data_IF_650160297532
#
_entry.id   IF_650160297532
#
_cell.length_a   1.000
_cell.length_b   1.000
_cell.length_c   1.000
_cell.angle_alpha   90.00
_cell.angle_beta   90.00
_cell.angle_gamma   90.00
#
_symmetry.space_group_name_H-M   'P 1'
#
loop_
_entity.id
_entity.type
_entity.pdbx_description
1 polymer ?
#
# COMPACT_ATOMS: atom_id res chain seq x y z
N UNK A 1 -9.88 19.49 24.88
CA UNK A 1 -9.22 18.97 24.48
C UNK A 1 -9.63 18.28 23.39
N UNK A 2 -9.49 19.41 22.60
CA UNK A 2 -10.29 19.40 20.74
C UNK A 2 -9.39 17.65 20.35
N UNK A 3 -10.38 16.52 19.75
CA UNK A 3 -9.19 16.28 19.29
C UNK A 3 -8.55 16.24 18.00
N UNK A 4 -7.62 15.85 17.89
CA UNK A 4 -6.71 16.21 16.38
C UNK A 4 -8.08 16.01 14.86
N UNK A 5 -7.70 16.96 14.57
CA UNK A 5 -8.92 16.89 13.40
C UNK A 5 -8.79 15.54 12.41
N UNK A 6 -9.46 14.48 12.83
CA UNK A 6 -9.15 13.05 11.63
C UNK A 6 -8.98 13.13 10.46
N UNK A 7 -7.94 12.87 10.22
CA UNK A 7 -7.30 12.76 8.77
C UNK A 7 -8.28 12.43 7.96
N UNK A 8 -8.28 13.36 6.97
CA UNK A 8 -9.09 13.07 5.23
C UNK A 8 -8.18 11.88 4.62
N UNK A 9 -9.02 11.23 4.12
CA UNK A 9 -8.65 10.00 2.68
C UNK A 9 -9.04 9.96 1.47
N UNK A 10 -8.54 9.98 0.62
CA UNK A 10 -9.53 9.70 -0.78
C UNK A 10 -9.50 8.01 -1.24
N UNK A 11 -10.28 7.59 -1.11
CA UNK A 11 -10.61 6.60 -1.79
C UNK A 11 -10.45 6.44 -3.18
N UNK A 12 -9.86 6.13 -3.23
CA UNK A 12 -10.17 5.43 -5.24
C UNK A 12 -10.50 4.24 -5.59
N UNK A 13 -12.23 4.09 -6.70
CA UNK A 13 -13.01 2.90 -6.33
C UNK A 13 -12.10 2.02 -7.55
N UNK A 14 -11.08 2.44 -7.92
CA UNK A 14 -10.41 1.40 -8.38
C UNK A 14 -11.31 1.26 -10.18
N UNK A 15 -11.04 -0.63 -10.77
CA UNK A 15 -12.00 -0.64 -11.31
C UNK A 15 -12.98 -1.43 -11.32
N UNK A 16 -13.73 -0.59 -12.24
CA UNK A 16 -15.35 -0.37 -11.73
C UNK A 16 -16.00 -1.94 -12.03
N UNK A 17 -15.39 -2.97 -12.74
CA UNK A 17 -15.95 -4.11 -12.90
C UNK A 17 -15.51 -5.25 -12.23
N UNK A 18 -14.88 -4.93 -11.08
CA UNK A 18 -14.17 -5.27 -9.59
C UNK A 18 -14.71 -5.03 -8.77
N UNK A 19 -13.75 -5.92 -7.59
CA UNK A 19 -14.49 -5.57 -6.01
C UNK A 19 -14.65 -3.89 -5.53
N UNK A 20 -13.78 -3.92 -5.93
CA UNK A 20 -13.96 -2.11 -5.36
C UNK A 20 -14.20 -1.21 -4.64
N UNK A 21 -15.78 -1.03 -6.17
CA UNK A 21 -16.88 -0.52 -5.58
C UNK A 21 -17.56 -0.66 -4.48
N UNK A 22 -17.48 -2.27 -4.41
CA UNK A 22 -17.89 -2.80 -3.40
C UNK A 22 -17.45 -3.18 -1.89
N UNK A 23 -16.35 -3.09 -1.84
CA UNK A 23 -15.39 -2.38 -0.73
C UNK A 23 -15.48 -1.40 -0.26
N UNK A 24 -15.71 -0.04 -1.00
CA UNK A 24 -15.92 1.33 -0.42
C UNK A 24 -17.05 0.95 0.13
N UNK A 25 -17.95 0.75 -0.45
CA UNK A 25 -19.46 0.74 0.23
C UNK A 25 -19.98 0.11 1.61
N UNK A 26 -18.94 -1.29 1.70
CA UNK A 26 -18.99 -2.24 2.87
C UNK A 26 -18.31 -1.18 3.91
N UNK A 27 -17.29 -0.49 3.50
CA UNK A 27 -16.64 -0.04 4.58
C UNK A 27 -17.23 1.08 4.88
N UNK A 28 -17.85 1.35 4.10
CA UNK A 28 -18.68 3.34 4.83
C UNK A 28 -19.76 2.22 5.47
N UNK A 29 -20.86 1.17 5.18
CA UNK A 29 -21.54 0.47 6.02
C UNK A 29 -21.08 0.18 7.23
N UNK A 30 -20.24 0.17 7.29
CA UNK A 30 -19.73 -0.04 9.13
C UNK A 30 -19.10 1.02 9.77
N UNK A 31 -18.61 1.39 9.12
CA UNK A 31 -18.52 2.82 9.65
C UNK A 31 -16.47 2.80 10.23
N UNK A 32 -15.92 3.97 9.91
CA UNK A 32 -14.86 4.36 10.22
C UNK A 32 -14.59 5.22 11.15
N UNK A 33 -13.74 4.94 12.36
CA UNK A 33 -13.43 5.67 13.31
C UNK A 33 -12.06 6.39 13.17
N UNK A 34 -10.75 5.66 12.69
CA UNK A 34 -10.08 6.47 12.13
C UNK A 34 -9.35 7.71 11.25
N UNK A 35 -10.84 7.89 10.26
CA UNK A 35 -10.30 8.66 9.40
C UNK A 35 -11.78 9.19 8.48
N UNK A 36 -11.73 10.35 7.98
CA UNK A 36 -13.09 10.50 7.30
C UNK A 36 -12.34 10.30 6.23
N UNK A 37 -13.60 9.78 5.26
CA UNK A 37 -13.33 8.72 3.74
C UNK A 37 -13.80 10.18 2.70
N UNK A 38 -13.76 9.75 1.76
CA UNK A 38 -14.56 11.00 0.67
C UNK A 38 -13.70 9.43 -0.36
N UNK A 39 -14.93 8.50 -1.18
CA UNK A 39 -14.84 7.63 -2.72
C UNK A 39 -14.06 8.68 -3.90
N UNK A 40 -13.61 8.74 -4.55
CA UNK A 40 -13.60 9.35 -5.86
C UNK A 40 -13.75 8.10 -6.81
N UNK A 41 -14.96 8.32 -7.37
CA UNK A 41 -15.52 7.05 -8.37
C UNK A 41 -17.33 8.14 -8.80
N UNK A 42 -17.51 7.08 -9.34
CA UNK A 42 -18.73 7.44 -10.13
C UNK A 42 -19.87 6.89 -8.74
N UNK A 43 -20.89 8.17 -8.37
CA UNK A 43 -21.77 8.02 -8.06
C UNK A 43 -22.91 7.19 -8.24
N UNK A 44 -23.00 6.87 -9.81
CA UNK A 44 -24.25 6.15 -10.75
C UNK A 44 -23.99 4.70 -10.34
N UNK A 45 -22.42 4.41 -10.61
CA UNK A 45 -21.96 2.90 -10.20
C UNK A 45 -22.40 2.76 -9.12
N UNK A 46 -21.63 3.27 -7.95
CA UNK A 46 -21.75 3.03 -6.63
C UNK A 46 -22.96 2.72 -6.52
N UNK A 47 -24.32 3.16 -6.29
CA UNK A 47 -25.50 3.65 -6.03
C UNK A 47 -26.23 2.36 -6.64
N UNK A 48 -25.82 1.74 -7.97
CA UNK A 48 -25.95 0.71 -8.80
C UNK A 48 -25.64 -0.65 -7.70
N UNK A 49 -24.21 -0.79 -7.26
CA UNK A 49 -24.03 -1.47 -6.85
C UNK A 49 -24.54 -2.02 -5.45
N UNK A 50 -24.63 -0.84 -4.73
CA UNK A 50 -25.24 -0.84 -3.60
C UNK A 50 -26.31 -1.46 -3.13
N UNK A 51 -27.18 -1.10 -4.11
CA UNK A 51 -28.59 -1.56 -4.92
C UNK A 51 -28.52 -3.62 -5.05
N UNK A 52 -27.58 -3.91 -5.67
CA UNK A 52 -27.41 -5.25 -6.22
C UNK A 52 -26.94 -5.44 -4.47
N UNK A 53 -25.88 -5.10 -3.72
CA UNK A 53 -25.59 -5.76 -2.63
C UNK A 53 -26.35 -5.25 -1.13
N UNK A 54 -27.84 -4.80 -1.32
CA UNK A 54 -29.12 -4.64 -0.45
C UNK A 54 -28.03 -3.40 0.64
N UNK A 55 -26.85 -3.10 0.61
CA UNK A 55 -26.50 -2.20 1.16
C UNK A 55 -27.44 -0.55 1.21
N UNK A 56 -27.77 -0.37 2.38
CA UNK A 56 -28.41 1.03 2.57
C UNK A 56 -27.34 2.13 2.57
N UNK A 57 -26.72 2.70 1.74
CA UNK A 57 -25.63 3.70 1.63
C UNK A 57 -25.93 4.94 0.87
N UNK A 58 -25.86 5.90 1.68
CA UNK A 58 -26.73 7.44 1.48
C UNK A 58 -25.15 8.15 0.71
N UNK A 59 -25.04 8.38 -0.43
CA UNK A 59 -24.16 8.93 -0.79
C UNK A 59 -24.25 10.61 -1.22
N UNK A 60 -22.86 10.91 -0.89
CA UNK A 60 -23.11 12.57 -1.19
C UNK A 60 -22.10 12.61 -1.84
N UNK A 61 -23.02 13.76 -2.93
CA UNK A 61 -22.06 14.02 -4.23
C UNK A 61 -21.33 15.61 -3.75
N UNK A 62 -20.18 15.39 -4.18
CA UNK A 62 -19.34 16.62 -3.15
C UNK A 62 -18.66 17.38 -4.05
N UNK A 63 -19.32 18.49 -4.22
CA UNK A 63 -18.27 19.63 -4.80
C UNK A 63 -17.15 19.49 -4.51
N UNK A 64 -16.12 20.13 -5.61
CA UNK A 64 -14.72 20.65 -5.67
C UNK A 64 -15.01 21.97 -4.25
N UNK A 65 -13.79 21.58 -3.45
CA UNK A 65 -14.26 22.64 -2.22
C UNK A 65 -15.29 22.60 -1.02
N UNK A 66 -15.83 21.75 -1.10
CA UNK A 66 -16.59 21.38 -0.28
C UNK A 66 -16.08 20.72 0.66
N UNK A 67 -16.31 21.10 2.15
CA UNK A 67 -16.11 20.08 3.63
C UNK A 67 -16.37 19.04 3.39
N UNK A 68 -15.88 17.52 3.52
CA UNK A 68 -16.11 16.37 4.06
C UNK A 68 -16.60 15.98 5.70
N UNK A 69 -17.97 15.85 5.71
CA UNK A 69 -18.24 15.47 6.82
C UNK A 69 -17.61 14.32 7.28
N UNK A 70 -17.99 14.54 8.57
CA UNK A 70 -17.27 12.92 9.99
C UNK A 70 -17.79 12.21 9.43
N UNK A 71 -17.01 11.05 9.32
CA UNK A 71 -17.59 9.86 9.16
C UNK A 71 -18.64 8.96 9.72
N UNK A 72 -19.71 8.78 9.27
CA UNK A 72 -20.83 8.21 9.87
C UNK A 72 -21.06 6.55 9.15
N UNK A 73 -21.57 5.51 9.60
CA UNK A 73 -22.15 4.47 8.75
C UNK A 73 -23.58 4.43 8.25
N UNK A 74 -23.24 4.06 7.25
CA UNK A 74 -23.76 4.28 6.37
C UNK A 74 -24.07 4.96 5.24
N UNK A 75 -23.33 5.85 5.16
CA UNK A 75 -22.96 7.35 4.85
C UNK A 75 -21.69 7.17 3.68
N UNK A 76 -21.63 7.81 2.62
CA UNK A 76 -20.45 8.08 1.93
C UNK A 76 -20.00 8.93 0.92
N UNK A 77 -19.71 10.16 0.98
CA UNK A 77 -18.74 11.34 0.72
C UNK A 77 -18.63 10.70 -0.78
N UNK A 78 -18.57 11.36 -2.04
CA UNK A 78 -18.33 11.16 -3.21
C UNK A 78 -17.65 12.69 -3.43
N UNK A 79 -16.32 12.36 -4.64
CA UNK A 79 -15.46 13.19 -5.59
C UNK A 79 -16.15 12.66 -7.28
N UNK A 80 -17.22 13.24 -7.40
CA UNK A 80 -17.73 12.29 -8.48
C UNK A 80 -16.59 12.05 -9.92
N UNK A 81 -16.30 11.11 -9.94
CA UNK A 81 -15.75 10.53 -11.83
C UNK A 81 -16.84 10.44 -12.86
N UNK A 82 -17.15 10.61 -13.89
CA UNK A 82 -18.05 9.78 -14.77
C UNK A 82 -17.30 8.46 -15.18
N UNK A 83 -17.68 7.13 -15.27
CA UNK A 83 -17.94 6.23 -16.16
C UNK A 83 -17.90 6.58 -17.55
N UNK A 84 -16.86 6.02 -18.27
CA UNK A 84 -17.41 6.46 -19.75
C UNK A 84 -18.38 5.13 -20.17
N UNK A 85 -18.41 4.07 -19.95
CA UNK A 85 -19.45 3.28 -20.33
C UNK A 85 -20.35 2.47 -18.94
N UNK A 86 -21.64 2.01 -19.02
CA UNK A 86 -22.27 1.23 -17.64
C UNK A 86 -20.98 0.28 -17.74
N UNK A 87 -20.62 -0.04 -16.51
CA UNK A 87 -19.76 -1.41 -15.84
C UNK A 87 -20.95 -1.88 -15.75
N UNK A 88 -20.37 -3.68 -15.79
CA UNK A 88 -20.99 -4.96 -15.22
C UNK A 88 -20.01 -5.81 -14.50
N UNK A 89 -20.68 -5.95 -13.14
CA UNK A 89 -19.45 -7.02 -12.08
C UNK A 89 -18.85 -7.82 -13.14
N UNK A 90 -17.61 -7.98 -12.56
CA UNK A 90 -16.81 -9.53 -13.30
C UNK A 90 -16.86 -9.23 -15.02
N UNK A 91 -16.82 -7.98 -15.73
CA UNK A 91 -17.09 -8.19 -17.22
C UNK A 91 -16.28 -6.90 -17.50
N UNK A 92 -14.66 -6.53 -17.63
CA UNK A 92 -13.93 -5.79 -18.43
C UNK A 92 -14.93 -4.47 -19.30
N UNK A 93 -13.96 -3.75 -19.24
CA UNK A 93 -14.43 -2.68 -20.31
C UNK A 93 -13.31 -1.58 -20.29
N UNK A 94 -12.34 -2.05 -21.47
CA UNK A 94 -11.19 -0.71 -22.07
C UNK A 94 -11.74 0.20 -22.07
N UNK A 95 -13.05 0.98 -22.46
CA UNK A 95 -13.90 2.72 -22.53
C UNK A 95 -13.41 2.95 -21.06
N UNK A 96 -13.18 2.01 -19.94
CA UNK A 96 -13.38 2.76 -18.46
C UNK A 96 -11.91 3.00 -18.07
N UNK A 97 -11.06 3.03 -19.13
CA UNK A 97 -9.82 3.02 -18.23
C UNK A 97 -9.10 4.37 -17.80
N UNK A 98 -9.79 5.41 -19.02
CA UNK A 98 -9.68 6.89 -18.56
C UNK A 98 -10.33 7.00 -17.38
N UNK A 99 -11.78 6.54 -16.79
CA UNK A 99 -12.09 6.57 -15.35
C UNK A 99 -10.99 6.32 -14.54
N UNK A 100 -10.49 5.39 -14.39
CA UNK A 100 -9.61 4.29 -13.06
C UNK A 100 -8.51 5.17 -13.53
N UNK A 101 -8.02 5.92 -14.24
CA UNK A 101 -6.79 6.38 -14.02
C UNK A 101 -7.31 7.57 -13.89
N UNK A 102 -8.20 8.99 -14.57
CA UNK A 102 -8.89 9.96 -13.89
C UNK A 102 -9.14 9.82 -12.49
N UNK A 103 -9.73 8.90 -11.61
CA UNK A 103 -9.75 8.55 -10.40
C UNK A 103 -8.48 8.45 -9.44
N UNK A 104 -7.39 8.52 -9.96
CA UNK A 104 -5.91 8.50 -9.57
C UNK A 104 -5.58 9.99 -9.37
N UNK A 105 -5.91 10.45 -10.49
CA UNK A 105 -4.67 11.96 -10.89
C UNK A 105 -6.46 13.09 -9.80
N UNK A 106 -7.71 12.68 -9.57
CA UNK A 106 -7.90 13.45 -8.90
C UNK A 106 -7.57 13.07 -7.16
N UNK A 107 -7.39 11.96 -6.66
CA UNK A 107 -7.12 11.63 -5.54
C UNK A 107 -5.49 12.14 -5.24
N UNK A 108 -4.28 12.10 -6.26
CA UNK A 108 -3.14 12.79 -6.35
C UNK A 108 -3.38 14.02 -6.48
N UNK A 109 -4.22 14.98 -7.10
CA UNK A 109 -4.13 16.42 -6.84
C UNK A 109 -4.62 16.72 -5.16
N UNK A 110 -5.59 16.08 -4.73
CA UNK A 110 -6.30 16.38 -3.69
C UNK A 110 -5.15 15.84 -2.70
N UNK A 111 -4.58 15.04 -2.41
CA UNK A 111 -2.87 15.04 -1.74
C UNK A 111 -1.88 16.31 -2.04
N UNK A 112 -2.06 16.53 -2.95
CA UNK A 112 -0.46 17.39 -3.61
C UNK A 112 -0.80 18.93 -3.07
N UNK A 113 -2.68 19.26 -2.91
CA UNK A 113 -3.02 20.88 -2.64
C UNK A 113 -3.25 20.69 -1.41
N UNK A 114 -2.93 19.31 -1.00
CA UNK A 114 -3.71 19.44 0.75
C UNK A 114 -5.29 19.19 1.18
N UNK A 115 -6.17 18.93 0.53
CA UNK A 115 -7.44 18.55 0.30
C UNK A 115 -7.70 17.10 0.96
N UNK A 116 -7.00 16.49 0.82
CA UNK A 116 -6.77 15.09 1.52
C UNK A 116 -5.40 15.23 1.90
N UNK A 117 -5.10 13.97 2.76
CA UNK A 117 -3.86 13.49 3.89
C UNK A 117 -3.43 12.67 3.77
N UNK A 118 -4.16 11.96 2.44
CA UNK A 118 -3.62 10.42 2.10
C UNK A 118 -4.68 9.96 1.37
N UNK A 119 -3.76 8.88 0.35
CA UNK A 119 -4.86 8.38 -0.63
C UNK A 119 -4.95 6.87 -0.17
N UNK A 120 -5.87 5.76 -0.37
CA UNK A 120 -6.19 4.64 -0.23
C UNK A 120 -6.55 4.45 -1.57
N UNK A 121 -6.14 3.36 -2.30
CA UNK A 121 -6.43 2.83 -3.51
C UNK A 121 -6.56 1.64 -3.65
N UNK A 122 -8.22 0.79 -4.12
CA UNK A 122 -8.62 -0.24 -4.91
C UNK A 122 -7.62 -0.49 -5.57
N UNK A 123 -8.66 -1.79 -5.86
CA UNK A 123 -7.76 -2.60 -6.70
C UNK A 123 -8.03 -2.69 -8.27
N UNK A 124 -7.35 -2.25 -9.72
CA UNK A 124 -7.23 -1.60 -11.12
C UNK A 124 -6.75 -2.98 -11.42
N UNK A 125 -7.43 -2.95 -12.89
CA UNK A 125 -6.45 -4.25 -13.91
C UNK A 125 -5.90 -3.61 -14.80
N UNK A 126 -4.62 -4.11 -14.38
CA UNK A 126 -3.61 -3.48 -15.69
C UNK A 126 -3.76 -3.74 -17.10
N UNK A 127 -4.27 -4.91 -17.19
CA UNK A 127 -4.71 -5.71 -18.84
C UNK A 127 -5.63 -4.32 -19.35
N UNK A 128 -6.74 -4.72 -18.78
CA UNK A 128 -7.82 -3.99 -19.29
C UNK A 128 -7.32 -2.49 -20.02
N UNK A 129 -6.64 -1.51 -18.87
CA UNK A 129 -5.90 -0.20 -19.43
C UNK A 129 -4.81 -0.02 -20.59
N UNK A 130 -4.28 -1.66 -20.35
CA UNK A 130 -3.18 -1.73 -21.74
C UNK A 130 -4.21 -1.76 -23.20
N UNK A 131 -5.49 -2.28 -23.24
CA UNK A 131 -6.42 -3.18 -24.21
C UNK A 131 -7.17 -1.67 -24.44
N UNK A 132 -6.96 -0.30 -23.72
CA UNK A 132 -7.54 0.74 -23.93
C UNK A 132 -6.32 1.55 -24.65
N UNK A 133 -5.77 1.72 -25.21
CA UNK A 133 -3.90 1.72 -25.60
C UNK A 133 -3.33 2.67 -24.54
N UNK A 134 -3.41 2.71 -23.39
CA UNK A 134 -2.02 3.09 -22.49
C UNK A 134 -1.30 2.12 -22.55
N UNK A 135 -0.21 2.30 -23.24
CA UNK A 135 0.96 0.87 -23.65
C UNK A 135 2.20 1.52 -22.41
N UNK A 136 1.80 2.50 -22.00
CA UNK A 136 3.16 3.19 -21.00
C UNK A 136 2.60 2.53 -19.54
N UNK A 137 1.23 1.98 -19.18
CA UNK A 137 1.28 1.69 -17.80
C UNK A 137 1.47 0.90 -17.35
N UNK A 138 2.59 0.72 -16.19
CA UNK A 138 2.66 -0.32 -15.69
C UNK A 138 2.12 -0.94 -14.64
N UNK A 139 1.61 -0.13 -13.25
CA UNK A 139 0.97 -0.35 -12.86
C UNK A 139 0.33 1.20 -12.00
N UNK A 140 -0.03 1.37 -10.88
CA UNK A 140 -0.04 1.76 -9.77
C UNK A 140 0.97 2.69 -9.17
N UNK A 141 1.66 2.06 -8.79
CA UNK A 141 3.25 2.63 -8.09
C UNK A 141 4.03 3.11 -8.88
N UNK A 142 4.07 2.56 -10.33
CA UNK A 142 4.87 3.91 -11.36
C UNK A 142 3.83 4.33 -11.51
N UNK A 143 2.65 5.04 -12.04
CA UNK A 143 1.68 5.53 -12.70
C UNK A 143 2.28 6.63 -11.19
N UNK A 144 2.04 6.57 -10.26
CA UNK A 144 2.33 7.38 -8.58
C UNK A 144 3.18 8.16 -9.14
N UNK A 145 4.22 7.11 -8.72
CA UNK A 145 5.50 8.02 -8.86
C UNK A 145 6.00 8.85 -9.46
N UNK A 146 5.30 8.37 -11.37
CA UNK A 146 5.64 9.48 -12.58
C UNK A 146 4.78 10.77 -11.98
N UNK A 147 3.68 10.63 -11.50
CA UNK A 147 2.59 11.94 -11.49
C UNK A 147 2.94 12.78 -10.30
N UNK A 148 3.83 12.11 -9.14
CA UNK A 148 4.52 12.61 -7.82
C UNK A 148 5.56 13.29 -8.34
N UNK A 149 6.54 13.11 -9.54
CA UNK A 149 7.67 13.42 -9.94
C UNK A 149 8.99 13.13 -9.16
N UNK A 150 8.31 11.59 -8.73
CA UNK A 150 9.35 10.67 -7.55
C UNK A 150 10.48 10.10 -8.56
N UNK A 151 12.06 9.81 -8.21
CA UNK A 151 12.83 9.62 -8.64
C UNK A 151 12.91 7.83 -8.28
N UNK A 152 11.79 7.49 -7.52
CA UNK A 152 12.50 6.47 -6.77
C UNK A 152 11.12 5.67 -5.62
N UNK A 153 10.30 4.75 -5.31
CA UNK A 153 9.73 4.23 -4.42
C UNK A 153 9.77 2.95 -4.38
N UNK A 154 9.20 2.54 -2.70
CA UNK A 154 9.77 1.41 -2.08
C UNK A 154 8.39 1.05 -1.79
N UNK A 155 8.12 -0.40 -2.12
CA UNK A 155 7.12 -1.36 -1.65
C UNK A 155 7.15 -2.09 -0.52
N UNK A 156 6.62 -1.48 0.33
CA UNK A 156 5.78 -1.70 1.71
C UNK A 156 4.73 -2.46 1.52
N UNK A 157 5.06 -3.94 2.47
CA UNK A 157 3.60 -4.75 2.71
C UNK A 157 3.90 -4.48 4.35
N UNK A 158 2.41 -4.25 5.10
CA UNK A 158 2.30 -4.23 6.48
C UNK A 158 0.92 -4.79 6.97
N UNK A 159 1.04 -6.10 7.98
CA UNK A 159 0.31 -6.35 8.58
C UNK A 159 -0.64 -5.43 9.87
N UNK A 160 -1.95 -5.99 10.18
CA UNK A 160 -2.34 -5.70 11.03
C UNK A 160 -1.86 -5.36 12.21
N UNK A 161 -1.92 -4.43 12.88
CA UNK A 161 -1.18 -4.17 14.39
C UNK A 161 -1.72 -4.65 15.51
N UNK A 162 -3.46 -5.07 15.11
CA UNK A 162 -3.87 -5.85 16.23
C UNK A 162 -3.81 -7.37 16.14
N UNK A 163 -2.91 -7.76 14.83
CA UNK A 163 -2.12 -9.38 15.10
C UNK A 163 -1.42 -9.51 16.09
N UNK A 164 -0.72 -8.63 16.12
CA UNK A 164 0.59 -8.95 17.02
C UNK A 164 0.64 -8.49 18.55
N UNK A 165 -0.23 -7.56 18.35
CA UNK A 165 -0.83 -7.10 20.03
C UNK A 165 -1.55 -8.26 20.76
N UNK A 166 -2.74 -9.10 20.20
CA UNK A 166 -2.88 -10.55 20.53
C UNK A 166 -1.54 -11.66 20.96
N UNK A 167 -0.51 -11.78 20.80
CA UNK A 167 0.63 -12.66 20.48
C UNK A 167 1.53 -12.22 21.92
N UNK A 168 1.59 -13.56 22.78
CA UNK A 168 2.57 -12.66 24.06
C UNK A 168 4.08 -12.72 23.64
N UNK A 169 4.39 -13.25 22.21
CA UNK A 169 5.65 -13.20 22.05
C UNK A 169 6.32 -12.61 20.84
N UNK A 170 5.21 -11.54 20.59
CA UNK A 170 5.52 -10.38 19.22
C UNK A 170 6.20 -9.44 20.51
N UNK A 171 7.72 -8.72 19.88
CA UNK A 171 8.42 -7.64 19.96
C UNK A 171 9.05 -6.80 19.23
N UNK A 172 8.16 -7.14 18.15
CA UNK A 172 9.07 -5.70 16.79
C UNK A 172 7.62 -4.84 17.24
N UNK A 173 8.16 -4.33 15.83
CA UNK A 173 7.19 -3.07 15.59
C UNK A 173 5.49 -3.36 15.73
N UNK A 174 4.65 -2.56 16.07
CA UNK A 174 3.44 -2.69 15.73
C UNK A 174 2.79 -3.47 14.92
N UNK A 175 2.96 -3.24 13.69
CA UNK A 175 2.90 -4.06 12.92
C UNK A 175 4.23 -4.50 12.15
N UNK A 176 4.16 -5.99 11.82
CA UNK A 176 5.22 -6.21 10.55
C UNK A 176 4.96 -5.97 9.22
N UNK A 177 6.22 -4.84 8.57
CA UNK A 177 6.67 -4.20 7.79
C UNK A 177 7.92 -5.29 6.75
N UNK A 178 7.16 -5.56 5.79
CA UNK A 178 8.91 -5.93 5.03
C UNK A 178 8.54 -4.96 3.44
N UNK A 179 9.65 -4.34 3.35
CA UNK A 179 10.13 -3.47 1.89
C UNK A 179 10.40 -4.49 1.28
N UNK A 180 10.86 -4.35 -0.09
CA UNK A 180 11.44 -4.82 -0.67
C UNK A 180 12.60 -4.01 -2.02
N UNK A 181 14.08 -4.96 -1.99
CA UNK A 181 14.64 -4.00 -2.57
C UNK A 181 14.09 -4.71 -4.36
N UNK A 182 14.24 -5.39 -4.76
CA UNK A 182 13.39 -5.97 -5.87
C UNK A 182 11.79 -6.14 -5.98
N UNK A 183 11.44 -5.78 -7.29
CA UNK A 183 9.61 -5.92 -6.67
C UNK A 183 9.59 -7.35 -7.84
N UNK A 184 8.53 -7.46 -8.73
CA UNK A 184 8.50 -7.83 -9.53
C UNK A 184 9.38 -9.44 -11.09
N UNK A 185 10.43 -9.29 -10.51
CA UNK A 185 11.72 -9.53 -11.64
C UNK A 185 11.31 -11.22 -11.76
N UNK A 186 11.57 -11.82 -12.77
CA UNK A 186 11.92 -13.44 -13.34
C UNK A 186 13.11 -13.56 -11.90
N UNK A 187 12.95 -14.91 -10.90
CA UNK A 187 14.33 -14.79 -10.33
C UNK A 187 15.54 -15.15 -10.56
N UNK A 188 15.83 -15.40 -11.65
CA UNK A 188 17.07 -15.67 -12.38
C UNK A 188 17.59 -14.24 -12.52
N UNK A 189 16.79 -12.86 -12.67
CA UNK A 189 17.38 -11.91 -12.52
C UNK A 189 17.30 -10.99 -11.67
N UNK A 190 17.06 -11.41 -10.36
CA UNK A 190 17.14 -11.13 -8.73
C UNK A 190 18.46 -10.84 -8.66
N UNK A 191 19.78 -11.50 -9.04
CA UNK A 191 20.98 -11.34 -8.33
C UNK A 191 21.51 -10.29 -8.92
N UNK A 192 21.40 -10.03 -10.76
CA UNK A 192 21.53 -8.56 -11.43
C UNK A 192 21.24 -7.36 -10.89
N UNK A 193 19.82 -7.59 -10.43
CA UNK A 193 19.67 -6.41 -10.27
C UNK A 193 19.81 -5.89 -8.28
N UNK A 194 20.38 -6.82 -7.72
CA UNK A 194 20.85 -6.28 -6.59
C UNK A 194 21.72 -5.33 -6.51
N UNK A 195 21.61 -4.03 -6.46
CA UNK A 195 23.30 -3.18 -6.57
C UNK A 195 23.29 -2.43 -5.54
N UNK A 196 24.87 -2.05 -5.03
CA UNK A 196 24.67 -0.85 -4.12
C UNK A 196 24.30 0.36 -4.36
N UNK A 197 23.96 1.08 -5.54
CA UNK A 197 23.08 1.88 -5.55
C UNK A 197 21.66 2.09 -5.56
N UNK A 198 21.19 1.19 -6.30
CA UNK A 198 19.58 0.14 -6.23
C UNK A 198 19.68 0.53 -4.04
N UNK A 199 20.38 -0.43 -3.42
CA UNK A 199 20.45 -0.86 -2.33
C UNK A 199 20.01 0.64 -1.14
N UNK A 200 21.21 1.44 -2.00
CA UNK A 200 21.34 2.94 -0.68
C UNK A 200 20.46 3.71 -0.86
N UNK A 201 19.36 4.37 -2.23
CA UNK A 201 18.27 4.76 -2.27
C UNK A 201 17.49 3.66 -1.70
N UNK A 202 16.74 2.49 -1.51
CA UNK A 202 15.53 2.17 -1.14
C UNK A 202 15.86 2.12 0.60
N UNK A 203 17.31 1.83 1.34
CA UNK A 203 17.69 1.74 2.42
C UNK A 203 17.19 3.56 3.12
N UNK A 204 17.81 4.30 1.91
CA UNK A 204 17.58 6.03 2.44
C UNK A 204 16.09 6.15 2.07
N UNK A 205 15.64 5.45 1.40
CA UNK A 205 13.54 6.05 1.14
C UNK A 205 12.76 5.17 2.48
N UNK A 206 13.37 4.43 2.74
CA UNK A 206 12.70 3.62 4.17
C UNK A 206 13.00 3.87 5.10
N UNK A 207 14.46 4.53 5.87
CA UNK A 207 14.61 5.28 6.75
C UNK A 207 13.98 6.36 7.22
N UNK A 208 14.06 7.44 5.88
CA UNK A 208 13.17 8.43 5.94
C UNK A 208 11.90 8.82 6.23
N UNK A 209 11.26 7.21 5.37
CA UNK A 209 10.07 7.80 5.42
C UNK A 209 9.13 6.61 6.78
N UNK A 210 9.94 6.03 7.14
CA UNK A 210 9.81 5.10 8.90
C UNK A 210 9.87 6.66 9.59
N UNK A 211 10.65 7.62 9.15
CA UNK A 211 11.03 8.47 10.62
C UNK A 211 9.73 9.14 10.56
N UNK A 212 9.54 9.86 9.22
CA UNK A 212 8.28 11.26 8.55
C UNK A 212 7.46 10.44 8.93
N UNK A 213 6.49 9.23 8.14
CA UNK A 213 5.11 8.40 8.21
C UNK A 213 4.94 8.00 9.63
N UNK A 214 5.76 7.02 10.36
CA UNK A 214 5.39 6.46 11.17
C UNK A 214 6.19 6.79 12.20
N UNK A 215 6.68 8.15 12.57
CA UNK A 215 7.34 8.74 13.57
C UNK A 215 8.27 8.37 14.67
N UNK A 216 9.20 7.00 14.33
CA UNK A 216 9.95 6.56 14.56
C UNK A 216 11.54 7.05 14.22
N UNK A 217 12.11 8.00 15.70
CA UNK A 217 12.92 9.31 15.52
C UNK A 217 14.28 8.30 14.78
N UNK A 218 14.64 7.04 15.01
CA UNK A 218 15.70 6.23 14.64
C UNK A 218 15.14 5.04 13.86
N UNK A 219 15.29 4.40 13.41
CA UNK A 219 14.17 3.23 12.45
C UNK A 219 15.75 1.94 12.62
N UNK A 220 15.37 1.43 13.09
CA UNK A 220 15.84 -0.13 13.26
C UNK A 220 15.40 -1.23 11.72
N UNK A 221 16.40 -1.21 10.87
CA UNK A 221 16.46 -1.78 9.46
C UNK A 221 16.96 -3.33 9.55
N UNK A 222 16.29 -4.43 9.60
CA UNK A 222 16.79 -5.68 9.38
C UNK A 222 17.45 -5.61 7.99
N UNK A 223 17.91 -6.01 7.31
CA UNK A 223 18.36 -6.82 5.96
C UNK A 223 18.44 -8.12 5.66
N UNK A 224 17.92 -8.62 4.96
CA UNK A 224 17.79 -10.28 4.48
C UNK A 224 19.23 -10.13 3.42
N UNK A 225 19.88 -11.23 3.81
CA UNK A 225 20.97 -11.60 3.00
C UNK A 225 20.47 -12.21 1.12
N UNK A 226 20.80 -12.26 0.18
CA UNK A 226 20.24 -12.56 -0.94
C UNK A 226 20.06 -14.50 -1.09
N UNK A 227 21.51 -14.70 -0.53
CA UNK A 227 21.57 -15.83 -0.41
C UNK A 227 21.39 -16.66 0.57
N UNK A 228 21.05 -18.10 0.55
CA UNK A 228 21.11 -18.95 1.99
C UNK A 228 21.61 -18.80 2.73
N UNK A 229 21.26 -18.56 4.26
CA UNK A 229 22.87 -18.49 5.23
C UNK A 229 23.78 -17.04 4.89
N UNK A 230 23.01 -15.95 4.18
CA UNK A 230 23.74 -15.29 3.47
C UNK A 230 24.87 -15.50 2.95
N UNK A 231 24.78 -16.22 2.18
CA UNK A 231 26.11 -16.22 1.34
C UNK A 231 26.76 -17.17 2.01
N UNK A 232 26.80 -17.54 3.57
CA UNK A 232 27.68 -18.47 4.39
C UNK A 232 29.24 -18.32 4.64
N UNK A 233 30.04 -17.09 4.09
CA UNK A 233 31.13 -16.33 4.05
C UNK A 233 31.74 -16.63 2.65
N UNK A 234 30.46 -16.35 1.66
CA UNK A 234 31.42 -16.46 0.41
C UNK A 234 30.99 -18.28 -0.68
N UNK A 235 30.51 -18.88 0.30
CA UNK A 235 30.75 -20.11 0.00
C UNK A 235 29.00 -20.23 -1.00
N UNK A 236 28.18 -19.62 -0.58
CA UNK A 236 27.04 -19.94 -0.94
C UNK A 236 26.28 -18.74 -2.20
N UNK A 237 27.52 -17.90 -2.28
CA UNK A 237 27.04 -16.62 -3.42
C UNK A 237 27.79 -15.47 -2.74
N UNK A 238 28.35 -14.54 -3.65
CA UNK A 238 29.64 -13.11 -3.13
C UNK A 238 28.22 -11.85 -3.50
N UNK A 239 27.27 -11.79 -3.10
CA UNK A 239 26.30 -10.50 -3.59
C UNK A 239 26.35 -10.06 -2.23
N UNK A 240 26.50 -11.10 -0.92
CA UNK A 240 26.72 -10.48 0.38
C UNK A 240 27.91 -9.44 0.44
N UNK A 241 29.22 -9.84 0.12
CA UNK A 241 29.96 -9.95 0.39
C UNK A 241 31.06 -8.71 -0.51
N UNK A 242 30.46 -8.73 -1.78
CA UNK A 242 30.77 -8.09 -2.71
C UNK A 242 29.53 -6.81 -2.71
N UNK A 243 28.61 -6.40 -2.39
CA UNK A 243 27.68 -5.95 -2.43
C UNK A 243 26.92 -5.26 -1.35
N UNK A 244 25.83 -6.08 -0.42
CA UNK A 244 25.26 -5.84 0.24
C UNK A 244 26.23 -5.37 1.40
N UNK A 245 26.82 -6.12 2.11
CA UNK A 245 27.73 -5.28 3.46
C UNK A 245 28.61 -4.35 3.38
N UNK A 246 29.60 -3.82 1.83
CA UNK A 246 29.92 -2.80 1.83
C UNK A 246 29.04 -1.68 1.90
N UNK A 247 27.71 -1.61 1.25
CA UNK A 247 26.26 -0.52 1.04
C UNK A 247 26.07 -0.58 2.67
N UNK A 248 25.61 -1.07 3.45
CA UNK A 248 25.40 -1.27 4.68
C UNK A 248 26.41 -0.74 5.62
N UNK A 249 27.58 -0.78 5.37
CA UNK A 249 28.44 -0.32 6.42
C UNK A 249 28.35 1.02 6.08
N UNK A 250 28.58 1.50 4.62
CA UNK A 250 28.45 2.98 3.86
C UNK A 250 27.41 3.85 4.74
N UNK A 251 26.19 3.38 4.60
CA UNK A 251 25.20 3.63 5.29
C UNK A 251 24.72 3.74 6.99
N UNK A 252 25.32 2.53 7.22
CA UNK A 252 25.74 2.83 8.92
C UNK A 252 26.94 4.04 9.28
N UNK A 253 27.90 4.33 8.81
CA UNK A 253 28.84 5.24 8.89
C UNK A 253 28.01 6.80 8.63
N UNK A 254 26.83 6.58 7.81
CA UNK A 254 25.83 7.84 7.57
C UNK A 254 24.76 7.85 8.89
N UNK A 255 24.98 7.34 9.49
CA UNK A 255 24.18 7.50 10.63
C UNK A 255 22.84 6.50 11.01
N UNK A 256 22.23 5.69 9.75
CA UNK A 256 21.18 4.45 9.73
C UNK A 256 21.89 3.27 10.67
N UNK A 257 20.11 3.27 10.94
CA UNK A 257 20.74 1.56 11.73
C UNK A 257 20.02 0.46 11.58
N UNK A 258 20.95 -0.26 10.57
CA UNK A 258 20.91 -1.47 10.16
C UNK A 258 21.48 -2.32 10.55
N UNK A 259 20.38 -3.62 10.85
CA UNK A 259 20.79 -4.82 11.14
C UNK A 259 21.29 -5.70 9.54
N UNK A 260 22.35 -6.63 9.48
CA UNK A 260 22.51 -7.62 8.31
C UNK A 260 24.01 -6.96 8.10
N UNK A 261 24.12 -8.03 6.44
CA UNK A 261 22.83 -8.97 5.82
C UNK A 261 22.36 -10.30 6.96
N UNK A 262 21.00 -10.65 7.41
CA UNK A 262 20.72 -11.50 8.00
C UNK A 262 20.36 -13.08 7.14
N UNK A 263 20.56 -13.75 7.85
CA UNK A 263 19.67 -15.40 7.00
C UNK A 263 18.44 -14.90 6.88
N UNK A 264 17.69 -14.94 5.98
CA UNK A 264 16.00 -14.42 5.71
C UNK A 264 15.26 -15.87 6.63
N UNK A 265 15.54 -17.15 6.62
CA UNK A 265 15.07 -18.20 7.42
C UNK A 265 15.24 -17.94 8.76
N UNK A 266 16.25 -17.20 9.47
CA UNK A 266 15.97 -17.18 10.89
C UNK A 266 15.58 -15.55 11.39
N UNK A 267 15.95 -14.66 10.10
CA UNK A 267 15.31 -13.24 10.74
C UNK A 267 13.79 -13.06 11.06
N UNK A 268 13.19 -13.78 10.39
CA UNK A 268 11.41 -13.39 11.04
C UNK A 268 11.01 -14.18 11.80
N UNK A 269 11.89 -14.58 13.02
CA UNK A 269 11.52 -15.40 14.28
C UNK A 269 11.27 -14.16 15.33
N UNK A 270 10.50 -14.15 16.41
CA UNK A 270 10.03 -13.13 17.43
C UNK A 270 11.50 -12.57 17.76
N UNK A 271 12.45 -13.67 18.26
CA UNK A 271 13.42 -12.60 18.40
C UNK A 271 14.38 -11.70 18.24
N UNK A 272 14.46 -12.00 16.53
CA UNK A 272 15.60 -11.23 16.02
C UNK A 272 14.57 -10.10 15.24
N UNK A 273 12.83 -10.20 15.19
CA UNK A 273 12.29 -8.94 14.69
C UNK A 273 12.07 -8.28 16.25
N UNK A 274 12.64 -8.34 17.54
CA UNK A 274 12.55 -7.68 18.79
C UNK A 274 12.96 -6.00 18.38
N UNK A 275 12.13 -5.27 18.49
CA UNK A 275 13.24 -3.48 17.90
C UNK A 275 13.52 -3.57 17.34
N UNK A 276 13.04 -4.42 15.56
CA UNK A 276 12.78 -4.21 14.43
C UNK A 276 11.41 -3.30 13.64
N UNK A 277 11.80 -2.20 13.17
CA UNK A 277 10.85 -1.12 12.48
C UNK A 277 10.23 -1.85 11.05
N UNK A 278 11.25 -2.13 10.48
CA UNK A 278 11.12 -3.04 9.11
C UNK A 278 12.34 -3.94 8.75
N UNK A 279 11.31 -4.90 7.67
CA UNK A 279 12.59 -5.97 7.08
C UNK A 279 13.06 -5.28 5.95
N UNK A 280 13.70 -6.05 5.11
CA UNK A 280 14.27 -5.57 3.77
C UNK A 280 14.34 -6.60 3.21
N UNK A 281 13.85 -7.02 2.69
CA UNK A 281 14.00 -8.32 2.01
C UNK A 281 14.24 -8.41 0.49
N UNK A 282 15.07 -8.68 -0.14
CA UNK A 282 16.14 -8.95 -1.32
C UNK A 282 15.13 -8.82 -2.53
N UNK A 283 14.20 -9.93 -2.03
CA UNK A 283 13.27 -10.21 -3.63
C UNK A 283 11.71 -10.41 -3.02
N UNK A 284 10.55 -9.95 -3.72
CA UNK A 284 9.63 -10.70 -3.78
C UNK A 284 8.96 -11.82 -2.68
N UNK A 285 9.47 -12.48 -3.51
CA UNK A 285 8.99 -14.08 -2.59
C UNK A 285 9.80 -14.83 -1.02
N UNK A 286 11.34 -13.92 -1.15
CA UNK A 286 11.92 -13.70 0.46
C UNK A 286 11.02 -13.21 1.60
N UNK A 287 10.20 -12.28 1.41
CA UNK A 287 9.58 -11.70 2.88
C UNK A 287 8.10 -12.04 2.69
N UNK A 288 7.27 -11.90 1.19
CA UNK A 288 6.33 -11.66 1.27
C UNK A 288 5.13 -12.72 1.95
N UNK A 289 5.86 -14.44 1.09
CA UNK A 289 4.87 -15.43 2.43
C UNK A 289 5.54 -15.82 3.82
N UNK A 290 5.94 -14.85 4.33
CA UNK A 290 5.94 -14.67 5.76
C UNK A 290 4.91 -14.09 6.41
N UNK A 291 4.95 -12.60 5.90
CA UNK A 291 4.08 -11.72 5.87
C UNK A 291 2.34 -11.94 5.81
N UNK A 292 2.56 -12.52 4.26
CA UNK A 292 0.97 -13.25 4.20
C UNK A 292 0.26 -14.13 4.97
N UNK A 293 1.21 -15.32 5.31
CA UNK A 293 1.08 -16.35 6.43
C UNK A 293 0.52 -15.18 7.60
N UNK A 294 1.42 -14.56 7.94
CA UNK A 294 1.12 -13.86 9.54
C UNK A 294 -0.04 -13.28 9.62
N UNK A 295 -0.35 -12.62 8.38
CA UNK A 295 -1.34 -11.35 8.13
C UNK A 295 -2.30 -11.55 6.95
N UNK A 296 -2.73 -13.14 6.64
CA UNK A 296 -3.52 -13.52 5.55
C UNK A 296 -5.06 -12.49 5.75
N UNK A 297 -5.68 -11.57 4.91
CA UNK A 297 -6.48 -10.87 4.92
C UNK A 297 -6.33 -9.65 5.58
N UNK A 298 -5.36 -9.52 6.35
CA UNK A 298 -5.21 -8.17 7.04
C UNK A 298 -3.60 -7.44 6.56
N UNK A 299 -3.60 -7.24 5.81
CA UNK A 299 -1.95 -6.65 5.85
C UNK A 299 -2.14 -5.52 4.13
N UNK A 300 -1.60 -4.59 3.99
CA UNK A 300 -2.03 -3.78 3.11
C UNK A 300 -0.57 -3.21 2.58
N UNK A 301 -0.65 -2.76 1.46
CA UNK A 301 0.21 -2.32 0.58
C UNK A 301 0.72 -0.93 1.10
N UNK A 302 1.86 -0.54 1.02
CA UNK A 302 2.30 0.97 1.12
C UNK A 302 3.63 0.91 0.55
N UNK A 303 3.20 2.42 -0.12
CA UNK A 303 4.45 3.22 -1.01
C UNK A 303 5.07 4.24 -0.55
N UNK A 304 6.23 4.02 -0.36
CA UNK A 304 7.08 5.34 0.30
C UNK A 304 7.82 6.07 -0.62
N UNK A 305 8.55 6.71 -0.53
CA UNK A 305 9.42 7.27 -1.11
C UNK A 305 8.01 8.60 -2.22
N UNK A 306 7.44 8.03 -1.92
CA UNK A 306 5.70 9.59 -2.44
C UNK A 306 6.11 11.08 -1.34
N UNK A 307 5.74 11.79 -2.22
CA UNK A 307 5.29 13.01 -1.00
C UNK A 307 4.36 13.02 -0.57
N UNK A 308 3.44 11.58 -0.83
CA UNK A 308 2.42 11.70 -0.01
C UNK A 308 2.27 10.76 0.27
N UNK A 309 0.95 10.26 1.64
CA UNK A 309 0.74 8.91 2.34
C UNK A 309 -0.29 8.20 0.91
N UNK A 310 0.41 7.38 0.94
CA UNK A 310 -0.41 6.56 -0.52
C UNK A 310 -0.66 4.61 0.44
N UNK A 311 -1.79 4.06 0.37
CA UNK A 311 -1.87 2.81 1.00
C UNK A 311 -2.51 1.96 -0.31
N UNK A 312 -2.61 1.01 -0.06
CA UNK A 312 -3.51 0.24 -1.08
C UNK A 312 -3.78 -1.29 -0.27
N UNK A 313 -5.05 -2.43 -0.93
CA UNK A 313 -5.28 -3.68 -0.63
C UNK A 313 -4.18 -4.30 -1.16
N UNK A 314 -4.15 -5.50 -0.67
CA UNK A 314 -2.70 -6.39 -1.19
C UNK A 314 -3.33 -7.31 -2.09
N UNK A 315 -4.54 -7.38 -2.95
CA UNK A 315 -5.17 -8.32 -4.17
C UNK A 315 -5.66 -7.40 -5.14
N UNK A 316 -6.15 -8.65 -5.58
CA UNK A 316 -6.30 -7.43 -7.02
C UNK A 316 -7.65 -7.54 -7.25
N UNK A 317 -8.27 -7.28 -8.58
CA UNK A 317 -9.70 -7.09 -8.82
C UNK A 317 -10.97 -8.08 -8.83
N UNK A 318 -10.59 -9.54 -8.03
CA UNK A 318 -11.29 -10.40 -7.85
C UNK A 318 -12.46 -10.16 -8.94
N UNK A 319 -12.47 -10.52 -10.00
CA UNK A 319 -13.51 -9.94 -10.91
C UNK A 319 -14.52 -11.45 -10.80
N UNK A 320 -14.23 -12.46 -10.68
CA UNK A 320 -15.50 -13.11 -9.92
C UNK A 320 -16.24 -13.55 -9.00
N UNK A 321 -15.46 -12.42 -8.16
CA UNK A 321 -16.09 -12.10 -6.66
C UNK A 321 -17.47 -11.01 -7.09
N UNK A 322 -16.68 -9.96 -7.98
CA UNK A 322 -17.52 -8.61 -8.47
C UNK A 322 -18.82 -9.04 -8.03
N UNK A 323 -19.71 -7.88 -7.47
CA UNK A 323 -21.57 -8.01 -7.55
C UNK A 323 -22.08 -9.14 -6.53
N UNK A 324 -20.90 -10.35 -5.76
CA UNK A 324 -21.59 -11.38 -5.05
C UNK A 324 -21.52 -11.01 -3.12
N UNK A 325 -21.01 -10.06 -3.15
CA UNK A 325 -21.10 -9.48 -2.26
C UNK A 325 -19.95 -10.24 -0.61
N UNK A 326 -19.31 -10.94 -1.81
CA UNK A 326 -18.46 -12.37 -0.87
C UNK A 326 -16.85 -11.57 -0.70
N UNK A 327 -16.92 -10.31 -1.10
CA UNK A 327 -15.16 -10.06 -0.79
C UNK A 327 -14.61 -9.52 0.24
N UNK A 328 -13.89 -9.25 0.92
CA UNK A 328 -13.16 -9.67 1.74
C UNK A 328 -12.43 -8.18 2.38
N UNK A 329 -13.61 -7.60 3.23
CA UNK A 329 -12.80 -5.89 3.54
C UNK A 329 -11.49 -5.88 3.99
N UNK A 330 -11.01 -7.31 5.15
CA UNK A 330 -9.89 -6.71 5.73
C UNK A 330 -8.58 -6.56 5.38
N UNK A 331 -8.45 -6.20 3.92
CA UNK A 331 -7.45 -5.48 3.28
C UNK A 331 -6.91 -4.06 3.47
N UNK A 332 -8.80 -3.66 2.85
CA UNK A 332 -8.86 -2.18 2.82
C UNK A 332 -8.91 -1.80 4.34
N UNK A 333 -9.70 -2.58 5.06
CA UNK A 333 -9.80 -1.91 6.83
C UNK A 333 -7.74 -1.43 7.04
N UNK A 334 -7.25 -2.10 6.76
CA UNK A 334 -5.73 -2.03 6.99
C UNK A 334 -5.47 -1.28 6.26
N UNK A 335 -4.99 -0.97 5.21
CA UNK A 335 -5.02 0.17 4.27
C UNK A 335 -5.37 1.54 4.97
N UNK A 336 -6.64 1.57 5.39
CA UNK A 336 -7.53 2.86 5.36
C UNK A 336 -6.77 3.52 7.01
N UNK A 337 -6.62 1.99 7.97
CA UNK A 337 -5.95 2.66 9.38
C UNK A 337 -4.44 2.87 9.32
N UNK A 338 -3.68 2.46 8.27
CA UNK A 338 -2.38 2.75 8.05
C UNK A 338 -2.62 3.90 7.49
N UNK A 339 -3.24 4.29 6.33
CA UNK A 339 -2.95 5.93 5.87
C UNK A 339 -3.59 6.60 6.77
N UNK A 340 -4.57 6.54 7.78
CA UNK A 340 -4.96 7.10 9.08
C UNK A 340 -3.38 7.57 9.79
N UNK A 341 -3.10 6.55 10.27
CA UNK A 341 -1.98 6.65 11.22
C UNK A 341 -0.46 7.40 10.70
N UNK A 342 -0.30 7.39 9.08
CA UNK A 342 0.61 8.16 8.07
C UNK A 342 0.16 9.46 8.25
N UNK A 343 -1.07 9.42 7.83
CA UNK A 343 -1.55 10.85 7.31
C UNK A 343 -1.12 11.41 8.92
N UNK A 344 -1.78 11.74 10.19
CA UNK A 344 -1.72 11.84 11.48
C UNK A 344 0.17 12.46 11.88
N UNK A 345 0.43 11.59 11.42
CA UNK A 345 1.99 12.10 12.22
C UNK A 345 2.53 13.26 11.05
N UNK A 346 1.98 13.05 9.69
CA UNK A 346 2.67 13.67 8.71
C UNK A 346 2.19 15.06 8.40
N UNK A 347 1.28 16.13 9.18
CA UNK A 347 0.72 16.79 9.15
C UNK A 347 1.12 18.16 10.22
#
# INVERSE_FOLDING_TARGET
MTRPDTPLLALTTGEPSGIGPELALMLAAEGIAAARLVAVGDPGLLARRADLLGLDIELLDMAPGETVPPAIPGRLPVWPVALREPARPGVLEPRNADYVLETLDVAIHACRTGRAHGMVTAPLHKGVILDAGHAGFTGHTEYLRDACGAEEVVMVLATDAALHAAGPDWRGAASLRVALATTHLPLRDVAEAITAEGLTRVLRILDADLTRWFGVARPRIAVCGLNPHAGEGGHLGHEEIEIIEPTLAALRDEGLTLDGPLPADTLFTPRHLAGVDAVLAMYHDQGLPVLKYSGFGRAANITLGLPLVRTSVDHGTALDLAGTGRADLGSLRVAVALAAEMAGRGA
#
